data_IF_506113298632
#
_entry.id   IF_506113298632
#
_cell.length_a   1.000
_cell.length_b   1.000
_cell.length_c   1.000
_cell.angle_alpha   90.00
_cell.angle_beta   90.00
_cell.angle_gamma   90.00
#
_symmetry.space_group_name_H-M   'P 1'
#
loop_
_entity.id
_entity.type
_entity.pdbx_description
1 polymer ?
#
# COMPACT_ATOMS: atom_id res chain seq x y z
N UNK A 1 5.17 -7.29 15.87
CA UNK A 1 7.15 -6.95 15.15
C UNK A 1 7.79 -7.09 16.51
N UNK A 2 9.20 -7.91 16.67
CA UNK A 2 10.10 -7.81 17.86
C UNK A 2 10.70 -6.75 17.58
N UNK A 3 11.18 -5.96 18.23
CA UNK A 3 12.71 -5.23 17.79
C UNK A 3 13.10 -5.22 16.87
N UNK A 4 13.71 -6.42 16.47
CA UNK A 4 14.96 -6.95 15.53
C UNK A 4 13.70 -6.80 14.13
N UNK A 5 12.59 -6.81 14.16
CA UNK A 5 11.72 -6.69 12.71
C UNK A 5 11.18 -5.20 12.69
N UNK A 6 11.39 -5.08 13.56
CA UNK A 6 11.15 -3.19 13.71
C UNK A 6 12.12 -2.40 13.12
N UNK A 7 13.11 -2.89 13.92
CA UNK A 7 14.51 -1.94 13.51
C UNK A 7 15.38 -2.60 11.36
N UNK A 8 14.85 -3.58 11.38
CA UNK A 8 15.13 -4.58 10.21
C UNK A 8 14.68 -3.71 8.84
N UNK A 9 13.14 -4.17 9.32
CA UNK A 9 11.91 -3.12 8.55
C UNK A 9 12.16 -1.45 8.49
N UNK A 10 12.73 -0.92 9.20
CA UNK A 10 13.27 0.62 9.17
C UNK A 10 14.62 0.85 7.81
N UNK A 11 15.16 0.06 8.27
CA UNK A 11 16.40 -0.16 7.73
C UNK A 11 16.46 -0.15 6.44
N UNK A 12 15.38 -1.29 5.86
CA UNK A 12 15.55 -1.38 4.42
C UNK A 12 14.22 -0.89 3.70
N UNK A 13 13.50 -0.02 4.52
CA UNK A 13 12.84 1.00 4.35
C UNK A 13 13.61 2.38 3.53
N UNK A 14 14.74 2.89 4.76
CA UNK A 14 15.55 3.65 4.61
C UNK A 14 17.12 3.35 3.36
N UNK A 15 17.41 2.09 3.00
CA UNK A 15 17.78 1.72 1.73
C UNK A 15 17.33 2.11 0.77
N UNK A 16 15.84 1.94 0.39
CA UNK A 16 15.14 1.95 -1.13
C UNK A 16 15.40 3.84 -1.04
N UNK A 17 15.66 4.65 -0.05
CA UNK A 17 15.24 5.67 0.23
C UNK A 17 16.43 6.48 -0.25
N UNK A 18 17.18 6.13 0.54
CA UNK A 18 18.88 6.87 -0.31
C UNK A 18 19.50 6.01 -1.20
N UNK A 19 19.22 4.54 -1.55
CA UNK A 19 19.59 3.93 -2.70
C UNK A 19 19.32 4.08 -3.81
N UNK A 20 19.81 4.53 -5.17
CA UNK A 20 19.14 4.65 -6.28
C UNK A 20 19.00 3.23 -7.17
N UNK A 21 19.89 2.16 -6.92
CA UNK A 21 20.41 1.15 -8.31
C UNK A 21 21.05 -0.20 -7.44
N UNK A 22 21.61 0.13 -6.44
CA UNK A 22 22.13 -1.39 -5.73
C UNK A 22 21.91 -1.42 -4.06
N UNK A 23 20.71 -1.85 -4.25
CA UNK A 23 20.48 -2.18 -2.56
C UNK A 23 21.00 -4.02 -1.49
N UNK A 24 21.38 -2.81 -0.70
CA UNK A 24 21.38 -4.16 0.21
C UNK A 24 22.61 -3.59 1.29
N UNK A 25 22.17 -3.54 2.75
CA UNK A 25 22.86 -3.06 3.82
C UNK A 25 23.99 -3.01 3.98
N UNK A 26 24.88 -3.56 3.26
CA UNK A 26 26.77 -3.60 3.20
C UNK A 26 26.87 -3.40 1.53
N UNK A 27 25.90 -2.61 0.89
CA UNK A 27 26.12 -2.51 -0.48
C UNK A 27 26.13 -0.93 -0.93
N UNK A 28 26.27 -0.65 -2.66
CA UNK A 28 26.40 0.32 -2.25
C UNK A 28 26.65 1.58 -1.57
N UNK A 29 25.86 2.63 -2.08
CA UNK A 29 26.60 4.11 -1.57
C UNK A 29 26.30 4.27 0.01
N UNK A 30 24.61 3.98 0.61
CA UNK A 30 24.49 3.88 1.92
C UNK A 30 25.35 2.11 2.33
N UNK A 31 25.31 2.30 3.67
CA UNK A 31 25.97 1.51 4.38
C UNK A 31 25.35 1.55 5.55
N UNK A 32 24.68 0.66 6.44
CA UNK A 32 24.67 0.75 7.54
C UNK A 32 25.04 -0.56 8.81
N UNK A 33 25.36 -0.02 9.84
CA UNK A 33 26.24 -0.74 11.19
C UNK A 33 24.76 -0.98 12.23
N UNK A 34 24.63 -2.64 12.03
CA UNK A 34 23.11 -2.98 13.08
C UNK A 34 23.91 -4.28 13.26
N UNK A 35 23.06 -4.84 14.59
CA UNK A 35 23.55 -6.37 14.69
C UNK A 35 23.11 -7.50 13.43
N UNK A 36 24.20 -8.15 13.20
CA UNK A 36 23.54 -8.95 12.29
C UNK A 36 22.68 -9.53 11.77
N UNK A 37 21.19 -9.87 12.74
CA UNK A 37 20.28 -10.04 13.03
C UNK A 37 19.16 -9.25 12.19
N UNK A 38 19.68 -8.34 12.72
CA UNK A 38 18.84 -7.09 11.61
C UNK A 38 19.31 -6.39 10.34
N UNK A 39 20.94 -6.26 9.57
CA UNK A 39 21.05 -6.62 8.78
C UNK A 39 20.73 -7.27 7.73
N UNK A 40 20.85 -8.68 8.46
CA UNK A 40 20.34 -10.29 7.65
C UNK A 40 19.01 -10.04 7.21
N UNK A 41 18.25 -9.81 8.13
CA UNK A 41 16.68 -9.41 8.14
C UNK A 41 16.14 -8.41 7.37
N UNK A 42 16.96 -7.16 7.00
CA UNK A 42 16.79 -6.30 6.55
C UNK A 42 16.82 -6.18 4.63
N UNK A 43 17.91 -7.22 4.65
CA UNK A 43 18.66 -7.77 3.09
C UNK A 43 17.44 -8.88 2.85
N UNK A 44 17.08 -9.51 3.42
CA UNK A 44 16.03 -10.62 3.29
C UNK A 44 14.70 -9.69 2.48
N UNK A 45 13.97 -8.60 3.47
CA UNK A 45 13.04 -7.70 3.37
C UNK A 45 13.13 -7.01 1.70
N UNK A 46 14.32 -6.59 1.95
CA UNK A 46 14.97 -5.59 0.14
C UNK A 46 14.99 -6.94 -0.58
N UNK A 47 15.30 -8.05 -0.91
CA UNK A 47 15.57 -8.89 -1.77
C UNK A 47 13.72 -9.83 -2.08
N UNK A 48 12.77 -9.50 -1.26
CA UNK A 48 11.13 -9.81 -1.09
C UNK A 48 10.91 -9.25 -1.99
N UNK A 49 10.96 -7.45 -1.24
CA UNK A 49 10.58 -6.40 -2.44
C UNK A 49 10.65 -6.40 -3.71
N UNK A 50 12.42 -6.93 -4.29
CA UNK A 50 13.00 -6.25 -5.48
C UNK A 50 12.45 -7.73 -6.49
N UNK A 51 12.26 -9.04 -5.33
CA UNK A 51 11.34 -9.87 -6.17
C UNK A 51 9.91 -9.86 -6.78
N UNK A 52 8.93 -9.08 -6.04
CA UNK A 52 8.01 -9.11 -5.83
C UNK A 52 6.99 -9.17 -7.02
N UNK A 53 6.28 -9.68 -8.08
CA UNK A 53 6.04 -10.11 -8.75
C UNK A 53 4.11 -9.15 -9.30
N UNK A 54 3.61 -9.18 -8.09
CA UNK A 54 2.39 -8.58 -8.12
C UNK A 54 2.16 -7.51 -8.24
N UNK A 55 0.55 -7.25 -8.65
CA UNK A 55 0.16 -5.72 -8.09
C UNK A 55 0.36 -4.87 -6.99
N UNK A 56 0.99 -3.71 -7.10
CA UNK A 56 1.06 -2.64 -6.18
C UNK A 56 0.08 -2.53 -5.37
N UNK A 57 -0.32 -2.87 -4.37
CA UNK A 57 -1.22 -2.91 -3.17
C UNK A 57 -1.57 -1.16 -2.39
N UNK A 58 0.07 -0.67 -2.40
CA UNK A 58 0.29 0.41 -2.04
C UNK A 58 0.65 1.50 -2.56
N UNK A 59 0.39 2.84 -3.00
CA UNK A 59 1.06 3.68 -2.79
C UNK A 59 1.60 4.33 -2.05
N UNK A 60 3.05 4.45 -2.49
CA UNK A 60 4.24 4.89 -1.27
C UNK A 60 5.04 6.35 -1.77
N UNK A 61 4.87 6.99 -0.44
CA UNK A 61 4.95 8.67 -0.70
C UNK A 61 6.16 8.67 0.44
N UNK A 62 7.36 9.93 -0.28
CA UNK A 62 8.69 9.97 0.56
C UNK A 62 8.18 12.16 0.28
N UNK A 63 7.99 12.05 2.02
CA UNK A 63 7.84 13.55 2.36
C UNK A 63 9.19 14.12 2.98
N UNK A 64 9.78 15.18 2.14
CA UNK A 64 11.32 15.26 2.33
C UNK A 64 11.24 16.62 3.37
N UNK A 65 12.48 16.77 3.97
CA UNK A 65 12.21 17.91 5.11
C UNK A 65 13.82 18.70 5.30
N UNK A 66 13.81 20.08 5.29
CA UNK A 66 15.74 20.58 5.49
C UNK A 66 15.49 20.87 7.16
N UNK A 67 14.50 20.63 7.52
CA UNK A 67 14.64 21.29 8.93
C UNK A 67 14.12 19.57 10.23
N UNK A 68 13.42 18.19 9.44
CA UNK A 68 12.94 17.90 10.12
C UNK A 68 13.52 16.02 9.40
N UNK A 69 13.43 14.97 10.06
CA UNK A 69 13.54 13.61 9.07
C UNK A 69 12.47 13.11 8.26
N UNK A 70 12.96 13.30 7.46
CA UNK A 70 12.16 12.27 6.06
C UNK A 70 11.10 11.38 6.62
N UNK A 71 9.89 11.09 6.27
CA UNK A 71 8.93 10.63 6.10
C UNK A 71 8.26 9.44 5.49
N UNK A 72 8.58 8.44 5.37
CA UNK A 72 7.69 7.70 4.34
C UNK A 72 6.12 7.14 5.20
N UNK A 73 4.79 7.58 3.94
CA UNK A 73 4.01 6.72 4.21
C UNK A 73 3.48 6.05 3.36
N UNK A 74 2.82 5.05 3.38
CA UNK A 74 1.97 4.07 2.37
C UNK A 74 0.36 4.10 2.71
N UNK A 75 -0.41 4.56 1.29
CA UNK A 75 -1.42 4.42 1.15
C UNK A 75 -2.10 3.04 0.65
N UNK A 76 -3.18 2.77 0.97
CA UNK A 76 -3.65 1.49 0.37
C UNK A 76 -3.92 1.67 -1.02
N UNK A 77 -4.13 0.98 -1.70
CA UNK A 77 -4.53 1.41 -3.76
C UNK A 77 -6.10 0.84 -3.17
N UNK A 78 -6.97 1.60 -2.58
CA UNK A 78 -8.45 1.00 -2.86
C UNK A 78 -8.80 1.19 -4.07
N UNK A 79 -8.67 -0.21 -4.77
CA UNK A 79 -9.62 -0.51 -5.66
C UNK A 79 -10.72 0.56 -5.51
N UNK A 80 -10.91 1.17 -6.81
CA UNK A 80 -12.41 1.89 -6.71
C UNK A 80 -13.54 0.64 -6.66
N UNK A 81 -14.37 0.17 -5.44
CA UNK A 81 -15.29 -0.70 -4.97
C UNK A 81 -16.35 0.01 -6.29
N UNK A 82 -16.31 -1.21 -7.29
CA UNK A 82 -17.56 -1.52 -8.39
C UNK A 82 -18.65 -1.03 -7.65
N UNK A 83 -19.37 0.27 -7.31
CA UNK A 83 -20.70 0.96 -7.70
C UNK A 83 -21.12 1.11 -8.81
N UNK A 84 -21.62 0.24 -9.62
CA UNK A 84 -22.87 0.84 -10.03
C UNK A 84 -24.10 -0.11 -10.21
N UNK A 85 -23.90 -1.36 -9.30
CA UNK A 85 -24.96 -2.39 -9.15
C UNK A 85 -26.07 -1.84 -8.07
N UNK A 86 -25.41 -1.24 -7.02
CA UNK A 86 -26.56 -1.34 -5.67
C UNK A 86 -27.76 -0.08 -6.60
N UNK A 87 -26.84 0.63 -7.43
CA UNK A 87 -27.95 1.91 -7.95
C UNK A 87 -28.93 2.13 -9.13
N UNK A 88 -28.26 0.82 -9.85
CA UNK A 88 -29.08 -0.14 -10.72
C UNK A 88 -29.83 -0.74 -10.19
N UNK A 89 -29.78 -1.67 -9.28
CA UNK A 89 -30.90 -2.73 -8.39
C UNK A 89 -31.81 -1.86 -7.60
N UNK A 90 -31.42 -0.98 -7.08
CA UNK A 90 -31.98 0.65 -6.30
C UNK A 90 -33.51 1.43 -7.27
N UNK A 91 -32.68 1.84 -8.46
CA UNK A 91 -33.48 2.36 -9.52
C UNK A 91 -34.43 1.11 -10.02
N UNK A 92 -34.07 -0.31 -10.36
CA UNK A 92 -34.62 -1.42 -10.81
C UNK A 92 -36.10 -1.48 -9.70
N UNK A 93 -36.00 -1.59 -8.31
CA UNK A 93 -36.83 -1.90 -7.56
C UNK A 93 -37.71 -0.69 -7.38
N UNK A 94 -37.40 0.75 -7.59
CA UNK A 94 -38.31 1.52 -7.68
C UNK A 94 -38.92 1.55 -8.77
N UNK A 95 -38.51 0.94 -10.23
CA UNK A 95 -39.22 1.01 -11.37
C UNK A 95 -40.39 -0.08 -11.28
N UNK A 96 -40.12 -1.50 -10.54
CA UNK A 96 -41.23 -2.65 -9.98
C UNK A 96 -42.21 -1.79 -8.99
N UNK A 97 -41.79 -0.93 -8.44
CA UNK A 97 -42.90 -0.74 -7.72
C UNK A 97 -43.69 0.32 -8.04
N UNK A 98 -42.99 0.97 -8.49
CA UNK A 98 -43.58 2.42 -9.86
C UNK A 98 -44.67 1.68 -10.84
N UNK A 99 -44.46 0.29 -11.31
CA UNK A 99 -44.98 0.03 -12.64
C UNK A 99 -46.07 -0.86 -11.64
N UNK A 100 -45.93 -1.57 -10.21
CA UNK A 100 -47.59 -2.19 -9.89
C UNK A 100 -48.05 -1.01 -9.36
N UNK A 101 -47.76 -0.02 -8.66
CA UNK A 101 -48.71 0.81 -8.60
C UNK A 101 -49.61 1.43 -9.10
N UNK A 102 -48.90 1.59 -10.82
CA UNK A 102 -50.10 2.15 -11.81
C UNK A 102 -50.84 1.52 -12.14
N UNK A 103 -50.95 -0.17 -11.82
CA UNK A 103 -52.01 -0.98 -12.08
C UNK A 103 -52.85 -1.40 -10.61
N UNK A 104 -52.81 -0.19 -9.82
CA UNK A 104 -53.91 -0.64 -9.09
C UNK A 104 -54.91 0.58 -8.74
N UNK A 105 -54.62 1.47 -9.83
CA UNK A 105 -55.40 2.77 -9.82
C UNK A 105 -56.58 2.30 -10.48
N UNK A 106 -57.67 2.80 -9.83
CA UNK A 106 -59.37 2.64 -10.42
C UNK A 106 -59.85 3.32 -11.45
N UNK A 107 -60.09 2.79 -12.72
CA UNK A 107 -60.32 3.42 -14.12
C UNK A 107 -61.66 4.62 -13.37
#
# INVERSE_FOLDING_TARGET
MNATQQAAFQLAVWEFTQEGSTFGTQTGTFRAVAPLAVTALADSYIADALSFQGASAYQVVKLTSVDYQDLVIATAITAAVPEPESYALFLAGLGAIGLMARRRLPR
#
